data_IF_925198002558
#
_entry.id   IF_925198002558
#
_cell.length_a   1.000
_cell.length_b   1.000
_cell.length_c   1.000
_cell.angle_alpha   90.00
_cell.angle_beta   90.00
_cell.angle_gamma   90.00
#
_symmetry.space_group_name_H-M   'P 1'
#
loop_
_entity.id
_entity.type
_entity.pdbx_description
1 polymer ?
#
# COMPACT_ATOMS: atom_id res chain seq x y z
N UNK A 1 8.33 -0.60 -27.81
CA UNK A 1 8.94 -1.55 -26.61
C UNK A 1 8.09 -2.87 -27.14
N UNK A 2 9.25 -3.83 -27.59
CA UNK A 2 8.89 -5.33 -27.58
C UNK A 2 9.35 -6.07 -26.01
N UNK A 3 8.09 -6.80 -26.10
CA UNK A 3 8.31 -7.27 -24.49
C UNK A 3 9.32 -8.90 -25.01
N UNK A 4 9.87 -8.93 -24.93
CA UNK A 4 10.58 -10.72 -24.85
C UNK A 4 10.31 -11.33 -24.09
N UNK A 5 9.53 -12.57 -24.76
CA UNK A 5 9.04 -13.41 -23.75
C UNK A 5 10.29 -14.51 -23.22
N UNK A 6 10.22 -14.49 -21.83
CA UNK A 6 11.26 -15.70 -21.50
C UNK A 6 10.68 -16.90 -21.76
N UNK A 7 11.10 -17.82 -22.69
CA UNK A 7 10.56 -18.96 -23.11
C UNK A 7 11.36 -19.95 -22.21
N UNK A 8 10.71 -20.55 -21.41
CA UNK A 8 11.17 -21.42 -20.29
C UNK A 8 11.30 -22.73 -21.19
N UNK A 9 12.50 -23.75 -20.95
CA UNK A 9 12.41 -24.85 -21.73
C UNK A 9 12.03 -26.13 -21.16
N UNK A 10 10.96 -26.86 -21.14
CA UNK A 10 10.32 -27.99 -20.77
C UNK A 10 9.11 -28.18 -19.92
N UNK A 11 8.12 -29.21 -19.82
CA UNK A 11 7.96 -29.84 -21.15
C UNK A 11 7.47 -29.75 -22.40
N UNK A 12 7.61 -31.02 -23.55
CA UNK A 12 7.43 -30.84 -24.88
C UNK A 12 6.04 -31.67 -24.40
N UNK A 13 4.58 -30.99 -24.84
CA UNK A 13 3.87 -31.66 -25.31
C UNK A 13 3.00 -29.92 -25.12
N UNK A 14 1.88 -29.67 -26.12
CA UNK A 14 1.29 -28.51 -26.03
C UNK A 14 0.10 -28.17 -24.77
N UNK A 15 0.02 -27.11 -24.08
CA UNK A 15 -0.81 -26.97 -22.74
C UNK A 15 -1.40 -25.95 -24.44
N UNK A 16 -2.82 -26.22 -24.61
CA UNK A 16 -3.84 -25.36 -25.23
C UNK A 16 -3.80 -23.93 -24.88
N UNK A 17 -3.78 -22.60 -25.77
CA UNK A 17 -3.87 -21.45 -25.33
C UNK A 17 -5.37 -21.18 -25.51
N UNK A 18 -5.64 -21.02 -24.59
CA UNK A 18 -7.52 -20.44 -24.86
C UNK A 18 -7.40 -19.26 -23.64
N UNK A 19 -7.60 -18.38 -24.71
CA UNK A 19 -7.78 -16.66 -23.75
C UNK A 19 -9.65 -16.55 -23.49
N UNK A 20 -9.61 -15.81 -22.74
CA UNK A 20 -11.19 -15.63 -22.11
C UNK A 20 -10.98 -14.13 -21.14
N UNK A 21 -11.95 -13.66 -21.10
CA UNK A 21 -12.33 -11.90 -20.56
C UNK A 21 -13.34 -11.59 -19.51
N UNK A 22 -13.06 -11.46 -18.58
CA UNK A 22 -14.28 -11.15 -17.76
C UNK A 22 -14.12 -9.80 -17.42
N UNK A 23 -15.95 -9.46 -16.89
CA UNK A 23 -15.87 -8.00 -16.21
C UNK A 23 -16.07 -7.81 -15.17
N UNK A 24 -15.98 -6.65 -14.61
CA UNK A 24 -16.34 -6.05 -13.36
C UNK A 24 -16.96 -5.33 -13.44
N UNK A 25 -18.57 -5.49 -12.57
CA UNK A 25 -19.26 -4.32 -12.89
C UNK A 25 -19.26 -3.58 -11.21
N UNK A 26 -19.22 -1.90 -12.11
CA UNK A 26 -19.33 -1.20 -11.27
C UNK A 26 -20.84 -0.38 -10.92
N UNK A 27 -21.07 -0.17 -9.60
CA UNK A 27 -22.23 0.64 -9.07
C UNK A 27 -21.89 2.25 -8.84
N UNK A 28 -22.68 2.68 -8.67
CA UNK A 28 -22.66 3.73 -8.08
C UNK A 28 -22.94 4.15 -6.41
N UNK A 29 -22.32 4.95 -5.90
CA UNK A 29 -22.35 4.86 -4.49
C UNK A 29 -23.51 4.31 -4.13
N UNK A 30 -24.14 3.53 -3.52
CA UNK A 30 -25.22 3.17 -3.22
C UNK A 30 -25.81 4.01 -2.11
N UNK A 31 -25.16 4.37 -1.51
CA UNK A 31 -26.08 5.53 -0.33
C UNK A 31 -26.34 6.95 -0.77
N UNK A 32 -25.89 7.12 -2.16
CA UNK A 32 -26.60 8.18 -3.25
C UNK A 32 -25.77 9.54 -2.46
N UNK A 33 -24.94 9.51 -1.67
CA UNK A 33 -24.13 10.55 -0.83
C UNK A 33 -22.96 11.14 -1.85
N UNK A 34 -22.54 10.31 -2.77
CA UNK A 34 -21.22 10.84 -3.60
C UNK A 34 -21.92 9.86 -5.28
N UNK A 35 -20.97 10.80 -5.46
CA UNK A 35 -21.00 10.47 -7.16
C UNK A 35 -19.80 9.70 -7.46
N UNK A 36 -19.27 8.60 -7.04
CA UNK A 36 -18.23 8.20 -7.24
C UNK A 36 -18.60 6.42 -7.60
N UNK A 37 -17.80 5.58 -8.03
CA UNK A 37 -17.91 4.09 -8.43
C UNK A 37 -17.75 3.27 -7.36
N UNK A 38 -18.27 2.12 -7.31
CA UNK A 38 -17.55 1.11 -6.20
C UNK A 38 -18.19 -0.35 -6.98
N UNK A 39 -17.17 -1.27 -6.86
CA UNK A 39 -17.63 -2.47 -7.24
C UNK A 39 -18.42 -2.49 -7.01
N UNK A 40 -19.95 -3.34 -7.62
CA UNK A 40 -20.99 -4.26 -7.54
C UNK A 40 -20.78 -5.45 -6.44
N UNK A 41 -21.63 -5.12 -5.53
CA UNK A 41 -21.03 -6.46 -4.36
C UNK A 41 -21.55 -7.54 -4.26
N UNK A 42 -22.58 -7.40 -5.89
CA UNK A 42 -22.82 -8.87 -6.72
C UNK A 42 -21.75 -9.58 -7.32
N UNK A 43 -20.20 -8.49 -7.46
CA UNK A 43 -19.26 -9.37 -7.77
C UNK A 43 -18.31 -9.76 -7.06
N UNK A 44 -18.29 -9.08 -6.19
CA UNK A 44 -17.52 -9.40 -4.30
C UNK A 44 -17.21 -11.35 -4.36
N UNK A 45 -18.73 -11.86 -3.67
CA UNK A 45 -18.70 -13.07 -3.29
C UNK A 45 -20.49 -13.39 -3.47
N UNK A 46 -20.87 -13.06 -4.56
CA UNK A 46 -22.49 -13.63 -4.64
C UNK A 46 -22.57 -13.90 -6.17
N UNK A 47 -21.86 -13.68 -7.05
CA UNK A 47 -21.77 -13.85 -8.59
C UNK A 47 -20.93 -14.24 -9.10
N UNK A 48 -20.38 -15.05 -9.79
CA UNK A 48 -19.38 -14.80 -11.04
C UNK A 48 -19.14 -13.86 -11.67
N UNK A 49 -17.48 -13.83 -12.02
CA UNK A 49 -17.45 -12.52 -13.46
C UNK A 49 -18.02 -12.88 -14.44
N UNK A 50 -18.91 -11.96 -15.26
CA UNK A 50 -19.47 -12.64 -16.66
C UNK A 50 -17.92 -12.30 -18.12
N UNK A 51 -18.30 -13.39 -18.75
CA UNK A 51 -17.42 -12.93 -19.71
C UNK A 51 -17.69 -11.97 -20.63
N UNK A 52 -16.97 -11.58 -21.35
CA UNK A 52 -16.78 -10.51 -22.58
C UNK A 52 -17.73 -11.08 -23.50
N UNK A 53 -16.87 -12.29 -23.95
CA UNK A 53 -16.99 -13.37 -25.31
C UNK A 53 -18.32 -14.24 -25.24
N UNK A 54 -19.02 -13.51 -25.71
CA UNK A 54 -20.68 -13.77 -26.49
C UNK A 54 -20.46 -15.12 -26.54
N UNK A 55 -19.40 -16.13 -26.93
CA UNK A 55 -19.40 -17.87 -27.14
C UNK A 55 -18.54 -18.13 -26.49
N UNK A 56 -18.33 -17.37 -24.87
CA UNK A 56 -17.25 -18.11 -24.23
C UNK A 56 -15.98 -18.05 -24.78
N UNK A 57 -15.08 -18.79 -24.55
CA UNK A 57 -13.16 -18.88 -24.04
C UNK A 57 -13.08 -19.60 -25.91
N UNK A 58 -11.79 -18.79 -26.35
CA UNK A 58 -11.48 -19.08 -27.81
C UNK A 58 -10.17 -19.45 -27.63
N UNK A 59 -9.95 -20.01 -29.36
CA UNK A 59 -8.62 -20.75 -29.21
C UNK A 59 -7.97 -20.28 -30.51
N UNK A 60 -8.34 -19.13 -30.67
CA UNK A 60 -7.89 -18.79 -32.14
C UNK A 60 -6.40 -18.06 -32.29
N UNK A 61 -5.72 -18.02 -30.95
CA UNK A 61 -4.50 -17.52 -31.40
C UNK A 61 -3.14 -18.78 -30.61
N UNK A 62 -3.90 -20.01 -30.57
CA UNK A 62 -3.21 -21.54 -30.38
C UNK A 62 -2.21 -22.28 -31.43
N UNK A 63 -0.97 -21.53 -30.99
CA UNK A 63 0.01 -22.34 -31.86
C UNK A 63 0.30 -24.02 -32.00
N UNK A 64 -0.53 -24.94 -31.69
CA UNK A 64 -0.23 -26.30 -30.97
C UNK A 64 -0.35 -27.38 -32.52
N UNK A 65 -0.68 -26.09 -33.28
CA UNK A 65 -1.61 -27.55 -34.97
C UNK A 65 -2.33 -28.44 -34.85
N UNK A 66 -2.89 -28.87 -33.49
CA UNK A 66 -3.71 -29.67 -33.22
C UNK A 66 -5.31 -29.14 -32.90
N UNK A 67 -6.35 -28.55 -33.89
CA UNK A 67 -7.20 -28.21 -33.71
C UNK A 67 -8.10 -29.12 -33.19
N UNK A 68 -8.54 -30.26 -33.24
CA UNK A 68 -9.37 -30.89 -32.65
C UNK A 68 -9.45 -30.96 -31.22
N UNK A 69 -7.87 -31.11 -30.55
CA UNK A 69 -8.03 -31.06 -29.11
C UNK A 69 -8.02 -29.72 -29.03
N UNK A 70 -7.65 -28.36 -29.21
CA UNK A 70 -7.69 -27.62 -29.19
C UNK A 70 -9.22 -26.88 -28.87
N UNK A 71 -10.37 -27.34 -30.12
CA UNK A 71 -11.77 -27.23 -30.07
C UNK A 71 -12.32 -28.20 -28.60
N UNK A 72 -11.48 -29.65 -28.17
CA UNK A 72 -12.14 -30.25 -27.02
C UNK A 72 -11.71 -29.49 -26.07
N UNK A 73 -10.26 -28.60 -25.53
CA UNK A 73 -10.07 -28.01 -24.72
C UNK A 73 -10.91 -26.47 -24.43
N UNK A 74 -11.10 -25.80 -25.34
CA UNK A 74 -12.01 -24.69 -25.15
C UNK A 74 -13.29 -25.12 -24.99
N UNK A 75 -13.83 -25.85 -25.23
CA UNK A 75 -15.77 -26.46 -24.60
C UNK A 75 -15.25 -27.40 -23.51
N UNK A 76 -14.35 -27.40 -22.57
CA UNK A 76 -13.87 -27.80 -21.73
C UNK A 76 -13.88 -26.68 -20.20
N UNK A 77 -13.47 -25.85 -21.06
CA UNK A 77 -13.09 -24.39 -20.54
C UNK A 77 -14.57 -23.85 -20.25
N UNK A 78 -15.30 -23.71 -21.76
CA UNK A 78 -17.05 -23.22 -21.50
C UNK A 78 -17.79 -23.78 -21.21
N UNK A 79 -17.45 -25.05 -20.94
CA UNK A 79 -18.87 -26.03 -20.43
C UNK A 79 -18.39 -26.34 -18.73
N UNK A 80 -16.87 -26.23 -18.34
CA UNK A 80 -16.99 -27.10 -17.35
C UNK A 80 -16.11 -26.09 -16.23
N UNK A 81 -15.41 -24.98 -16.74
CA UNK A 81 -14.67 -24.17 -15.89
C UNK A 81 -15.78 -22.81 -15.20
N UNK A 82 -16.24 -22.93 -13.84
CA UNK A 82 -16.21 -22.09 -13.33
C UNK A 82 -15.50 -20.19 -13.59
N UNK A 83 -16.18 -19.11 -13.61
CA UNK A 83 -15.75 -17.75 -13.54
C UNK A 83 -15.18 -17.47 -12.27
N UNK A 84 -14.17 -16.83 -12.09
CA UNK A 84 -14.15 -16.39 -10.81
C UNK A 84 -14.62 -15.45 -10.52
N UNK A 85 -15.21 -15.36 -9.14
CA UNK A 85 -15.88 -14.45 -8.64
C UNK A 85 -14.43 -12.94 -8.43
N UNK A 86 -15.12 -11.59 -7.88
CA UNK A 86 -14.02 -10.31 -7.71
C UNK A 86 -13.07 -10.80 -7.04
N UNK A 87 -13.11 -11.88 -6.14
CA UNK A 87 -12.35 -11.56 -5.22
C UNK A 87 -11.63 -12.56 -5.70
N UNK A 88 -11.94 -13.94 -6.25
CA UNK A 88 -10.81 -14.58 -6.40
C UNK A 88 -10.16 -14.12 -7.66
N UNK A 89 -10.26 -13.18 -8.73
CA UNK A 89 -9.55 -12.74 -9.74
C UNK A 89 -8.60 -11.39 -8.84
N UNK A 90 -8.83 -10.56 -8.03
CA UNK A 90 -7.95 -9.98 -7.24
C UNK A 90 -6.75 -10.51 -6.54
N UNK A 91 -7.19 -11.89 -6.34
CA UNK A 91 -5.96 -12.61 -5.73
C UNK A 91 -5.42 -13.72 -6.77
N UNK A 92 -5.38 -14.17 -8.05
CA UNK A 92 -4.72 -14.18 -9.37
C UNK A 92 -4.20 -12.96 -9.68
N UNK A 93 -4.89 -11.58 -9.41
CA UNK A 93 -4.37 -10.22 -10.45
C UNK A 93 -2.51 -9.97 -9.07
N UNK A 94 -2.86 -10.22 -7.91
CA UNK A 94 -1.84 -10.12 -6.61
C UNK A 94 -0.69 -10.94 -6.94
N UNK A 95 -1.17 -12.75 -6.96
CA UNK A 95 -0.17 -13.52 -7.53
C UNK A 95 0.20 -13.40 -8.69
N UNK A 96 -0.48 -12.82 -9.38
CA UNK A 96 0.58 -12.85 -10.57
C UNK A 96 1.57 -11.21 -10.96
N UNK A 97 1.12 -10.47 -10.16
CA UNK A 97 1.93 -9.26 -9.83
C UNK A 97 2.95 -9.45 -8.39
N UNK A 98 3.35 -10.93 -7.79
CA UNK A 98 3.85 -11.05 -6.96
C UNK A 98 3.61 -9.92 -5.44
N UNK A 99 2.45 -9.92 -4.80
CA UNK A 99 1.62 -9.36 -4.02
C UNK A 99 0.86 -10.44 -3.53
N UNK A 100 1.19 -10.03 -1.91
CA UNK A 100 0.03 -10.54 -1.07
C UNK A 100 -1.20 -9.50 -0.62
N UNK A 101 -2.34 -10.50 -0.76
CA UNK A 101 -3.47 -9.49 -0.61
C UNK A 101 -4.15 -9.81 0.71
N UNK A 102 -4.48 -9.04 1.98
CA UNK A 102 -4.97 -8.84 3.12
C UNK A 102 -5.98 -8.24 3.07
N UNK A 103 -6.92 -8.67 3.66
CA UNK A 103 -8.01 -7.69 4.05
C UNK A 103 -8.23 -7.10 4.94
N UNK A 104 -7.61 -6.14 5.85
CA UNK A 104 -7.90 -5.04 6.51
C UNK A 104 -8.93 -4.87 7.50
N UNK A 105 -9.72 -5.33 8.23
CA UNK A 105 -10.65 -4.80 8.77
C UNK A 105 -10.64 -4.39 10.24
N UNK A 106 -9.70 -4.15 10.68
CA UNK A 106 -9.26 -3.56 12.00
C UNK A 106 -8.42 -2.66 11.71
N UNK A 107 -8.33 -1.22 12.47
CA UNK A 107 -7.89 -0.23 12.78
C UNK A 107 -5.98 -0.71 13.23
N UNK A 108 -5.04 -0.28 12.21
CA UNK A 108 -3.64 -0.55 12.12
C UNK A 108 -3.22 -0.13 13.94
N UNK A 109 -2.41 -1.06 14.70
CA UNK A 109 -2.30 -0.92 15.70
C UNK A 109 -0.56 -0.27 15.57
N UNK A 110 -0.21 1.04 15.65
CA UNK A 110 1.19 1.62 15.97
C UNK A 110 1.36 1.54 17.17
N UNK A 111 2.68 0.87 17.61
CA UNK A 111 3.01 0.90 18.97
C UNK A 111 4.82 1.51 19.31
N UNK A 112 4.71 1.83 19.39
CA UNK A 112 6.05 2.94 20.03
C UNK A 112 6.82 3.06 21.45
N UNK A 113 8.26 2.10 21.19
CA UNK A 113 8.82 2.16 22.36
C UNK A 113 9.91 3.14 22.16
N UNK A 114 9.69 4.47 23.04
CA UNK A 114 10.59 5.71 23.00
C UNK A 114 11.54 5.37 24.22
N UNK A 115 12.89 5.11 23.92
CA UNK A 115 13.50 5.04 25.40
C UNK A 115 14.65 5.70 25.28
N UNK A 116 14.75 7.33 26.07
CA UNK A 116 15.29 8.10 26.51
C UNK A 116 16.13 8.05 27.20
N UNK A 117 17.42 8.05 26.94
CA UNK A 117 18.85 8.84 27.83
C UNK A 117 18.46 10.28 28.05
N UNK A 118 18.03 11.17 29.06
CA UNK A 118 17.85 12.42 29.80
C UNK A 118 19.56 13.16 29.26
N UNK A 119 20.24 12.40 29.24
CA UNK A 119 22.06 13.75 28.66
C UNK A 119 22.39 12.39 27.45
N UNK A 120 21.38 11.82 26.71
CA UNK A 120 21.71 11.61 25.17
C UNK A 120 21.37 11.99 24.15
N UNK A 121 22.31 12.06 23.27
CA UNK A 121 21.93 13.27 21.84
C UNK A 121 20.90 12.58 20.52
N UNK A 122 20.77 11.22 20.61
CA UNK A 122 19.96 10.78 20.02
C UNK A 122 18.81 10.11 20.44
N UNK A 123 17.37 10.13 20.54
CA UNK A 123 16.46 8.70 20.49
C UNK A 123 15.92 8.05 19.10
N UNK A 124 16.31 7.29 18.79
CA UNK A 124 15.68 6.35 18.01
C UNK A 124 14.78 5.38 18.39
N UNK A 125 13.33 6.03 18.49
CA UNK A 125 12.42 5.06 19.34
C UNK A 125 11.81 3.92 18.54
N UNK A 126 11.74 2.96 18.90
CA UNK A 126 11.41 1.13 18.52
C UNK A 126 9.57 1.42 18.10
N UNK A 127 9.86 1.50 16.65
CA UNK A 127 8.54 1.26 16.32
C UNK A 127 7.58 0.39 15.77
N UNK A 128 6.56 -0.47 16.21
CA UNK A 128 5.48 -1.43 15.69
C UNK A 128 4.45 -1.50 14.60
N UNK A 129 4.32 -1.93 13.77
CA UNK A 129 2.95 -1.89 12.81
C UNK A 129 2.12 -3.60 13.13
N UNK A 130 1.10 -3.44 13.73
CA UNK A 130 0.63 -4.65 14.10
C UNK A 130 1.47 -5.53 14.39
N UNK A 131 2.21 -5.30 15.43
CA UNK A 131 3.49 -6.21 15.92
C UNK A 131 4.37 -6.53 15.49
N UNK A 132 4.56 -6.01 14.35
CA UNK A 132 6.19 -5.90 13.35
C UNK A 132 6.13 -4.93 13.65
N UNK A 133 8.21 -4.96 13.57
CA UNK A 133 8.70 -4.04 13.87
C UNK A 133 9.12 -3.55 12.42
N UNK A 134 8.72 -2.05 12.77
CA UNK A 134 9.01 -1.44 11.10
C UNK A 134 10.45 -0.80 11.29
N UNK A 135 10.97 -1.70 9.93
CA UNK A 135 12.49 -1.26 9.29
C UNK A 135 12.86 -0.69 8.86
N UNK A 136 13.92 0.50 8.72
CA UNK A 136 14.08 0.82 7.56
C UNK A 136 14.91 0.75 6.17
N UNK A 137 14.99 -0.68 5.88
CA UNK A 137 14.17 -1.11 4.74
C UNK A 137 13.17 -1.38 4.61
N UNK A 138 12.33 -1.47 5.33
CA UNK A 138 10.84 -1.87 5.03
C UNK A 138 9.85 -1.15 3.89
N UNK A 139 8.67 -1.09 3.73
CA UNK A 139 7.97 -0.57 2.66
C UNK A 139 7.41 0.52 3.27
N UNK A 140 7.35 0.77 4.63
CA UNK A 140 7.15 2.32 5.21
C UNK A 140 8.08 2.97 6.00
N UNK A 141 7.80 4.51 5.34
CA UNK A 141 9.07 5.44 6.09
C UNK A 141 8.19 6.33 6.62
N UNK A 142 9.52 6.51 7.81
CA UNK A 142 8.83 6.47 9.26
C UNK A 142 10.07 7.89 9.76
N UNK A 143 8.97 9.09 10.14
CA UNK A 143 9.73 10.65 10.03
C UNK A 143 9.15 11.09 11.72
N UNK A 144 10.02 10.89 12.50
CA UNK A 144 10.42 10.91 13.99
C UNK A 144 10.84 12.39 14.25
N UNK A 145 9.83 13.20 15.39
CA UNK A 145 10.09 14.39 15.28
C UNK A 145 10.15 14.64 16.79
N UNK A 146 11.38 14.94 18.08
CA UNK A 146 11.34 14.88 18.74
C UNK A 146 11.34 16.25 19.36
N UNK A 147 10.43 16.66 20.48
CA UNK A 147 10.06 17.94 20.86
C UNK A 147 11.16 18.08 22.57
N UNK A 148 12.72 17.95 22.95
CA UNK A 148 12.68 17.38 23.79
C UNK A 148 13.80 19.07 23.95
N UNK A 149 13.55 19.71 24.80
CA UNK A 149 13.68 21.24 25.31
C UNK A 149 14.53 20.07 26.58
N UNK A 150 13.90 19.13 27.28
CA UNK A 150 14.79 19.08 28.77
C UNK A 150 16.12 18.32 28.69
N UNK A 151 16.32 17.91 27.41
CA UNK A 151 18.09 17.24 27.36
C UNK A 151 18.92 18.36 27.18
N UNK A 152 18.76 20.15 26.91
CA UNK A 152 19.45 20.91 27.27
C UNK A 152 20.24 21.28 25.94
N UNK A 153 19.56 22.35 25.46
CA UNK A 153 20.51 22.99 24.13
C UNK A 153 21.07 24.05 24.34
N UNK A 154 21.88 24.94 23.19
CA UNK A 154 21.98 26.09 22.94
C UNK A 154 20.73 26.39 22.26
N UNK A 155 20.48 27.92 22.89
CA UNK A 155 19.33 28.15 22.06
C UNK A 155 19.42 28.58 20.34
N UNK A 156 20.81 27.94 19.65
CA UNK A 156 21.00 28.07 17.99
C UNK A 156 20.55 26.71 17.57
N UNK A 157 20.85 25.38 18.70
CA UNK A 157 21.13 24.09 18.42
C UNK A 157 19.28 24.49 18.19
N UNK A 158 18.39 24.66 19.39
CA UNK A 158 17.42 24.37 19.26
C UNK A 158 16.78 24.94 18.29
N UNK A 159 17.28 26.03 18.02
CA UNK A 159 16.76 26.60 16.65
C UNK A 159 17.00 25.74 14.98
N UNK A 160 17.78 25.26 14.92
CA UNK A 160 18.10 24.55 13.92
C UNK A 160 17.81 23.68 14.03
N UNK A 161 16.98 22.84 15.02
CA UNK A 161 16.69 21.80 15.12
C UNK A 161 15.06 22.08 14.60
N UNK A 162 14.42 22.98 15.58
CA UNK A 162 13.49 23.60 15.38
C UNK A 162 13.02 23.53 13.48
N UNK A 163 14.02 24.37 13.12
CA UNK A 163 13.92 25.06 11.88
C UNK A 163 14.20 23.43 10.74
N UNK A 164 14.78 22.54 10.70
CA UNK A 164 14.67 21.05 10.17
C UNK A 164 13.88 20.21 10.30
N UNK A 165 12.84 20.23 11.51
CA UNK A 165 11.77 19.76 11.62
C UNK A 165 10.87 20.28 11.04
N UNK A 166 10.71 21.48 10.95
CA UNK A 166 9.83 22.49 10.39
C UNK A 166 9.51 22.20 8.62
N UNK A 167 10.90 22.02 8.47
CA UNK A 167 11.58 21.89 7.16
C UNK A 167 10.48 20.47 6.41
N UNK A 168 10.99 19.67 7.13
CA UNK A 168 10.99 18.19 6.69
C UNK A 168 9.68 17.24 6.85
N UNK A 169 8.90 18.47 7.39
CA UNK A 169 7.13 18.26 8.40
C UNK A 169 6.85 18.49 6.96
N UNK A 170 5.60 17.59 6.79
CA UNK A 170 4.33 18.13 5.87
C UNK A 170 3.45 18.80 6.21
N UNK A 171 2.62 19.47 5.39
CA UNK A 171 1.78 20.51 6.02
C UNK A 171 1.13 20.20 6.89
N UNK A 172 0.31 18.74 7.24
CA UNK A 172 -0.80 19.16 8.47
C UNK A 172 0.40 18.80 9.79
N UNK A 173 1.60 18.24 9.71
CA UNK A 173 2.65 17.97 11.07
C UNK A 173 2.96 19.33 11.19
N UNK A 174 3.66 20.05 10.20
CA UNK A 174 4.03 21.45 9.98
C UNK A 174 3.25 22.18 11.11
N UNK A 175 2.16 22.25 10.93
CA UNK A 175 0.84 23.25 11.84
C UNK A 175 1.23 22.47 13.30
N UNK A 176 1.06 21.00 13.63
CA UNK A 176 0.99 20.70 15.07
C UNK A 176 2.79 20.91 15.44
N UNK A 177 3.78 20.88 14.77
CA UNK A 177 5.32 21.21 15.09
C UNK A 177 5.13 22.65 15.26
N UNK A 178 5.07 23.53 14.30
CA UNK A 178 4.63 24.52 15.19
C UNK A 178 4.11 25.31 16.43
N UNK A 179 2.95 24.81 16.73
CA UNK A 179 2.38 24.39 17.94
C UNK A 179 3.13 24.31 19.59
N UNK A 180 3.63 23.08 19.04
CA UNK A 180 4.75 22.30 19.90
C UNK A 180 6.20 22.83 20.70
N UNK A 181 6.80 23.85 19.26
CA UNK A 181 7.97 24.26 19.31
C UNK A 181 7.25 25.60 19.90
N UNK A 182 6.27 26.52 20.11
CA UNK A 182 6.06 27.77 20.65
C UNK A 182 6.39 27.68 21.97
N UNK A 183 7.09 27.84 22.71
CA UNK A 183 7.34 27.67 24.42
C UNK A 183 7.51 26.22 24.90
N UNK A 184 8.32 25.25 24.14
CA UNK A 184 8.03 23.68 24.69
C UNK A 184 8.27 23.40 26.22
N UNK A 185 7.53 22.08 26.46
CA UNK A 185 8.11 22.19 27.57
C UNK A 185 9.28 21.71 28.48
N UNK A 186 9.33 22.31 29.22
CA UNK A 186 11.33 22.07 29.71
C UNK A 186 11.95 23.69 29.14
N UNK A 187 11.66 24.30 28.43
CA UNK A 187 11.89 25.57 27.81
C UNK A 187 13.10 25.82 28.70
N UNK A 188 12.64 26.08 29.96
CA UNK A 188 13.99 26.80 31.16
C UNK A 188 15.30 25.88 30.58
N UNK A 189 15.25 24.64 30.44
CA UNK A 189 16.73 24.03 29.86
C UNK A 189 17.42 24.61 28.75
N UNK A 190 16.86 25.35 27.94
CA UNK A 190 17.52 26.10 26.90
C UNK A 190 17.91 27.20 27.56
N UNK A 191 19.25 27.13 26.79
CA UNK A 191 20.34 28.48 27.75
C UNK A 191 20.19 29.17 26.08
N UNK A 192 20.96 30.46 26.58
CA UNK A 192 20.73 31.44 25.66
C UNK A 192 20.06 32.17 24.74
N UNK A 193 19.15 31.48 24.94
CA UNK A 193 17.91 32.67 23.90
C UNK A 193 17.92 34.02 24.49
N UNK A 194 17.73 34.85 23.77
CA UNK A 194 17.11 36.22 23.82
C UNK A 194 16.01 36.26 24.53
N UNK A 195 15.86 37.19 25.24
CA UNK A 195 14.28 37.77 25.92
C UNK A 195 13.45 38.42 24.98
N UNK A 196 13.76 38.45 23.63
CA UNK A 196 13.06 39.05 22.66
C UNK A 196 12.85 38.51 21.18
N UNK A 197 13.87 37.17 21.48
CA UNK A 197 13.39 36.26 19.98
C UNK A 197 12.18 35.76 20.46
N UNK A 198 11.15 35.18 19.42
CA UNK A 198 10.22 34.63 19.33
C UNK A 198 11.03 32.83 19.65
N UNK A 199 9.79 31.68 20.38
CA UNK A 199 10.15 30.72 19.75
C UNK A 199 10.13 30.00 18.32
N UNK A 200 9.28 30.16 17.75
CA UNK A 200 9.06 30.12 16.52
C UNK A 200 8.96 31.44 15.30
#
# INVERSE_FOLDING_TARGET
MTFDRILNDGPTEYEHYIEESVSLYLQRDPSGKTNTWHIDPTCLDGDVLWSNYDNGPVNANCECGDEDECDRITRIMGEKADFPTAKEAMFMLAEALGYTVTKSTEKPILEVIDVRDPDGYESEPDMFLDGEKISEDGPVKIHYYEIDAGAGHEWEDWKAHRDESLANASPAVREKLRAAFDNPPGSHCITGKPDDEPWV
#
